data_IF_505687426055
#
_entry.id   IF_505687426055
#
_cell.length_a   1.000
_cell.length_b   1.000
_cell.length_c   1.000
_cell.angle_alpha   90.00
_cell.angle_beta   90.00
_cell.angle_gamma   90.00
#
_symmetry.space_group_name_H-M   'P 1'
#
loop_
_entity.id
_entity.type
_entity.pdbx_description
1 polymer ?
#
# COMPACT_ATOMS: atom_id res chain seq x y z
N UNK A 1 -0.91 -4.97 -9.04
CA UNK A 1 -0.87 -6.14 -10.25
C UNK A 1 0.31 -7.24 -10.43
N UNK A 2 1.08 -7.31 -10.15
CA UNK A 2 2.20 -8.27 -10.22
C UNK A 2 1.21 -9.54 -8.90
N UNK A 3 1.47 -9.11 -7.81
CA UNK A 3 0.97 -9.85 -6.78
C UNK A 3 -0.86 -10.70 -7.22
N UNK A 4 -1.43 -9.97 -8.13
CA UNK A 4 -2.63 -10.37 -8.68
C UNK A 4 -2.33 -11.60 -9.68
N UNK A 5 -1.67 -11.56 -10.16
CA UNK A 5 -1.33 -12.36 -11.56
C UNK A 5 -0.57 -13.28 -10.78
N UNK A 6 0.33 -13.03 -9.92
CA UNK A 6 0.95 -14.34 -8.91
C UNK A 6 0.16 -15.50 -8.49
N UNK A 7 -0.77 -14.77 -7.40
CA UNK A 7 -2.18 -15.35 -6.61
C UNK A 7 -2.94 -16.22 -7.46
N UNK A 8 -3.51 -15.43 -8.86
CA UNK A 8 -4.56 -15.52 -9.95
C UNK A 8 -4.08 -16.31 -10.92
N UNK A 9 -3.35 -17.50 -10.91
CA UNK A 9 -2.93 -17.97 -12.47
C UNK A 9 -3.92 -18.19 -13.28
N UNK A 10 -5.24 -18.05 -13.12
CA UNK A 10 -6.04 -18.35 -13.66
C UNK A 10 -7.42 -16.83 -14.52
N UNK A 11 -6.63 -15.60 -13.91
CA UNK A 11 -7.07 -14.44 -14.45
C UNK A 11 -5.82 -13.49 -15.33
N UNK A 12 -5.88 -13.60 -16.38
CA UNK A 12 -5.40 -12.53 -17.44
C UNK A 12 -5.62 -11.13 -16.91
N UNK A 13 -3.92 -10.61 -16.57
CA UNK A 13 -3.67 -9.30 -15.95
C UNK A 13 -3.46 -8.62 -17.12
N UNK A 14 -3.52 -7.83 -17.64
CA UNK A 14 -3.18 -6.77 -18.84
C UNK A 14 -2.73 -5.16 -17.79
N UNK A 15 -1.19 -4.92 -18.36
CA UNK A 15 -0.73 -3.50 -17.93
C UNK A 15 -1.61 -2.93 -18.83
N UNK A 16 -1.95 -1.54 -18.76
CA UNK A 16 -2.54 -0.72 -20.00
C UNK A 16 -2.05 0.92 -19.46
N UNK A 17 -1.52 1.33 -20.17
CA UNK A 17 -0.82 3.15 -20.03
C UNK A 17 -0.63 3.80 -21.56
N UNK A 18 -1.10 5.17 -21.61
CA UNK A 18 -1.30 5.72 -22.52
C UNK A 18 0.36 5.91 -23.01
N UNK A 19 1.20 5.60 -21.92
CA UNK A 19 2.66 5.82 -22.41
C UNK A 19 3.28 4.47 -23.30
N UNK A 20 3.40 5.05 -24.73
CA UNK A 20 4.34 4.07 -25.46
C UNK A 20 5.69 3.46 -25.25
N UNK A 21 6.41 4.27 -24.15
CA UNK A 21 7.52 3.97 -24.15
C UNK A 21 7.68 3.26 -22.57
N UNK A 22 6.44 3.58 -21.90
CA UNK A 22 6.41 3.00 -20.72
C UNK A 22 6.07 1.19 -20.75
N UNK A 23 4.91 1.37 -21.78
CA UNK A 23 4.45 -0.41 -22.41
C UNK A 23 5.33 -1.22 -23.07
N UNK A 24 5.93 -0.69 -23.78
CA UNK A 24 7.35 -0.80 -24.03
C UNK A 24 8.29 -1.34 -23.06
N UNK A 25 8.73 -0.81 -22.50
CA UNK A 25 9.36 -0.79 -21.12
C UNK A 25 9.18 -2.30 -20.48
N UNK A 26 7.30 -2.34 -20.13
CA UNK A 26 7.12 -3.08 -18.89
C UNK A 26 7.29 -4.44 -20.36
N UNK A 27 7.48 -4.78 -21.64
CA UNK A 27 7.70 -5.65 -21.97
C UNK A 27 8.78 -6.03 -22.78
N UNK A 28 10.21 -5.28 -21.82
CA UNK A 28 10.99 -5.31 -22.07
C UNK A 28 12.00 -5.79 -20.50
N UNK A 29 13.63 -5.95 -20.65
CA UNK A 29 14.13 -6.57 -19.69
C UNK A 29 13.80 -5.62 -18.58
N UNK A 30 13.95 -4.13 -18.97
CA UNK A 30 13.83 -3.00 -18.25
C UNK A 30 12.53 -2.52 -17.89
N UNK A 31 12.20 -2.71 -16.45
CA UNK A 31 10.75 -2.10 -16.10
C UNK A 31 10.91 -0.09 -15.65
N UNK A 32 10.13 0.08 -16.38
CA UNK A 32 9.64 1.32 -15.98
C UNK A 32 9.93 2.31 -14.81
N UNK A 33 9.64 1.49 -13.37
CA UNK A 33 9.57 1.64 -12.29
C UNK A 33 10.56 0.96 -11.57
N UNK A 34 11.06 1.56 -10.54
CA UNK A 34 12.22 0.84 -9.18
C UNK A 34 11.06 0.18 -8.16
N UNK A 35 10.54 -0.47 -7.80
CA UNK A 35 10.43 -1.42 -6.28
C UNK A 35 11.15 -2.25 -6.29
N UNK A 36 12.09 -1.90 -5.29
CA UNK A 36 11.97 -3.63 -4.28
C UNK A 36 11.35 -4.70 -4.28
N UNK A 37 12.09 -6.07 -5.17
CA UNK A 37 11.59 -7.09 -5.69
C UNK A 37 10.45 -7.36 -6.52
N UNK A 38 9.75 -6.35 -6.72
CA UNK A 38 9.19 -6.65 -7.81
C UNK A 38 9.48 -7.47 -8.97
N UNK A 39 11.05 -7.55 -9.57
CA UNK A 39 11.65 -8.64 -9.95
C UNK A 39 11.32 -9.70 -9.33
N UNK A 40 11.48 -10.41 -8.59
CA UNK A 40 10.96 -11.53 -7.77
C UNK A 40 9.70 -12.04 -8.23
N UNK A 41 8.78 -11.60 -7.71
CA UNK A 41 7.34 -11.85 -8.16
C UNK A 41 7.10 -12.02 -9.77
N UNK A 42 7.54 -10.83 -10.54
CA UNK A 42 7.45 -11.38 -11.71
C UNK A 42 7.99 -12.44 -12.58
N UNK A 43 9.16 -12.57 -12.26
CA UNK A 43 9.87 -14.18 -12.26
C UNK A 43 8.66 -15.25 -11.68
N UNK A 44 8.18 -14.97 -10.60
CA UNK A 44 7.88 -16.21 -10.02
C UNK A 44 6.40 -16.36 -11.42
N UNK A 45 5.68 -15.10 -11.74
CA UNK A 45 4.64 -15.36 -12.88
C UNK A 45 5.34 -16.19 -13.64
N UNK A 46 6.11 -15.59 -14.48
CA UNK A 46 7.25 -16.20 -15.63
C UNK A 46 7.39 -17.84 -15.32
N UNK A 47 7.66 -18.20 -14.54
CA UNK A 47 7.88 -19.69 -13.91
C UNK A 47 6.15 -20.58 -14.06
N UNK A 48 5.40 -19.87 -13.62
CA UNK A 48 4.34 -20.05 -13.90
C UNK A 48 3.47 -20.53 -15.08
N UNK A 49 4.00 -20.39 -16.77
CA UNK A 49 3.49 -20.34 -17.43
C UNK A 49 2.84 -19.24 -17.97
N UNK A 50 2.84 -17.81 -17.38
CA UNK A 50 2.34 -16.81 -17.83
C UNK A 50 2.67 -15.84 -19.09
N UNK A 51 2.58 -16.65 -20.33
CA UNK A 51 3.29 -16.58 -21.20
C UNK A 51 2.60 -14.93 -22.30
N UNK A 52 3.16 -14.17 -21.79
CA UNK A 52 3.24 -13.05 -22.53
C UNK A 52 4.57 -11.79 -21.62
N UNK A 53 5.31 -11.62 -21.27
CA UNK A 53 5.97 -10.81 -21.62
C UNK A 53 8.06 -11.62 -21.06
N UNK A 54 7.83 -11.48 -21.97
CA UNK A 54 9.36 -12.04 -23.11
C UNK A 54 10.45 -11.55 -22.66
N UNK A 55 11.27 -11.95 -21.71
CA UNK A 55 12.98 -11.92 -21.63
C UNK A 55 12.91 -10.46 -20.39
N UNK A 56 12.81 -11.23 -19.35
CA UNK A 56 12.86 -10.83 -17.68
C UNK A 56 14.13 -11.26 -17.45
N UNK A 57 15.51 -10.89 -17.63
CA UNK A 57 16.31 -12.04 -17.17
C UNK A 57 16.82 -11.11 -15.79
N UNK A 58 17.19 -12.20 -15.00
CA UNK A 58 18.33 -12.73 -13.85
C UNK A 58 18.68 -11.16 -12.46
N UNK A 59 18.11 -12.11 -11.24
CA UNK A 59 18.94 -11.93 -10.12
C UNK A 59 18.32 -11.00 -8.92
N UNK A 60 17.70 -11.34 -8.00
CA UNK A 60 17.51 -11.04 -6.42
C UNK A 60 16.69 -10.00 -6.39
N UNK A 61 15.89 -9.46 -5.40
CA UNK A 61 15.40 -9.48 -4.19
C UNK A 61 14.35 -8.19 -4.06
N UNK A 62 13.28 -9.23 -3.07
CA UNK A 62 12.30 -8.46 -1.96
C UNK A 62 11.27 -7.74 -2.28
N UNK A 63 10.24 -8.18 -3.09
CA UNK A 63 8.78 -7.42 -2.97
C UNK A 63 8.51 -7.03 -2.09
N UNK A 64 7.47 -6.00 -1.85
CA UNK A 64 6.96 -5.62 -0.53
C UNK A 64 6.27 -6.11 -0.36
N UNK A 65 6.77 -6.47 1.09
CA UNK A 65 5.82 -7.60 1.79
C UNK A 65 4.13 -7.55 2.05
N UNK A 66 3.90 -6.06 2.53
CA UNK A 66 2.92 -5.35 2.51
C UNK A 66 1.60 -6.27 1.37
N UNK A 67 1.93 -6.49 0.48
CA UNK A 67 0.95 -6.70 -0.94
C UNK A 67 1.01 -8.23 -0.61
N UNK A 68 1.55 -9.20 -0.28
CA UNK A 68 1.44 -10.42 -0.02
C UNK A 68 0.58 -10.80 1.57
N UNK A 69 0.93 -9.68 2.69
CA UNK A 69 0.39 -9.81 3.91
C UNK A 69 -0.55 -8.40 4.37
N UNK A 70 -1.13 -7.81 3.66
CA UNK A 70 -1.53 -6.39 3.89
C UNK A 70 -2.29 -6.68 5.43
N UNK A 71 -2.51 -5.60 6.20
CA UNK A 71 -2.85 -5.83 7.53
C UNK A 71 -4.69 -5.44 6.99
N UNK A 72 -4.97 -4.70 5.94
CA UNK A 72 -6.45 -4.91 5.54
C UNK A 72 -6.37 -4.66 3.84
N UNK A 73 -7.79 -4.94 3.18
CA UNK A 73 -7.58 -4.86 1.45
C UNK A 73 -9.28 -3.83 2.07
N UNK A 74 -9.23 -2.74 1.16
CA UNK A 74 -10.81 -2.01 1.29
C UNK A 74 -10.79 -1.64 -0.34
N UNK A 75 -12.25 -1.95 -0.17
CA UNK A 75 -12.84 -2.31 -1.49
C UNK A 75 -14.31 -1.25 -1.43
N UNK A 76 -14.05 -0.52 -2.23
CA UNK A 76 -15.19 0.61 -2.47
C UNK A 76 -15.86 0.32 -3.56
N UNK A 77 -17.05 0.79 -4.01
CA UNK A 77 -18.05 0.23 -4.76
C UNK A 77 -19.63 1.51 -4.90
N UNK A 78 -20.01 1.24 -5.90
CA UNK A 78 -21.45 1.73 -6.00
C UNK A 78 -22.48 0.97 -5.25
N UNK A 79 -23.64 1.45 -4.89
CA UNK A 79 -25.01 0.45 -4.21
C UNK A 79 -25.66 0.45 -5.05
N UNK A 80 -25.47 0.06 -6.31
CA UNK A 80 -26.25 -0.39 -7.27
C UNK A 80 -25.97 -2.04 -7.58
N UNK A 81 -26.44 -2.82 -8.33
CA UNK A 81 -26.65 -4.15 -8.61
C UNK A 81 -25.25 -4.50 -9.47
N UNK A 82 -24.99 -3.83 -10.20
CA UNK A 82 -23.54 -3.57 -10.70
C UNK A 82 -22.15 -3.67 -10.56
N UNK A 83 -21.83 -2.52 -9.16
CA UNK A 83 -21.33 -2.20 -8.12
C UNK A 83 -21.09 -3.35 -7.29
N UNK A 84 -22.45 -4.11 -7.23
CA UNK A 84 -21.80 -5.02 -5.77
C UNK A 84 -20.98 -5.98 -6.69
N UNK A 85 -21.96 -6.54 -7.46
CA UNK A 85 -21.05 -7.66 -8.45
C UNK A 85 -19.62 -7.34 -8.58
N UNK A 86 -19.24 -6.56 -8.97
CA UNK A 86 -18.03 -5.78 -9.08
C UNK A 86 -17.23 -5.65 -7.82
N UNK A 87 -17.62 -5.88 -7.02
CA UNK A 87 -16.99 -5.62 -5.74
C UNK A 87 -16.77 -7.08 -4.65
N UNK A 88 -17.63 -7.38 -5.28
CA UNK A 88 -17.59 -9.16 -4.91
C UNK A 88 -16.77 -9.83 -6.04
N UNK A 89 -16.64 -9.64 -7.15
CA UNK A 89 -15.22 -9.86 -7.95
C UNK A 89 -14.29 -9.38 -7.38
N UNK A 90 -13.87 -8.65 -7.24
CA UNK A 90 -12.67 -8.29 -6.79
C UNK A 90 -12.37 -8.83 -5.41
N UNK A 91 -13.54 -8.95 -4.28
CA UNK A 91 -13.45 -9.84 -2.81
C UNK A 91 -12.81 -11.17 -3.66
N UNK A 92 -13.61 -11.91 -4.36
CA UNK A 92 -12.77 -13.16 -4.66
C UNK A 92 -11.54 -13.31 -5.30
N UNK A 93 -10.88 -12.14 -5.52
CA UNK A 93 -10.09 -12.21 -6.08
C UNK A 93 -8.89 -12.37 -5.47
N UNK A 94 -9.19 -10.91 -3.98
CA UNK A 94 -8.24 -10.65 -3.37
C UNK A 94 -8.18 -12.18 -1.91
N UNK A 95 -9.35 -12.64 -1.94
CA UNK A 95 -9.42 -13.71 -0.88
C UNK A 95 -8.55 -15.13 -1.49
N UNK A 96 -8.28 -15.11 -2.61
CA UNK A 96 -6.83 -16.13 -2.86
C UNK A 96 -5.92 -16.04 -1.80
N UNK A 97 -6.01 -15.15 -1.51
CA UNK A 97 -4.25 -14.95 -0.26
C UNK A 97 -4.80 -14.38 0.71
N UNK A 98 -5.63 -13.21 1.17
CA UNK A 98 -5.70 -12.19 1.93
C UNK A 98 -7.05 -13.46 2.59
N UNK A 99 -6.69 -13.33 4.16
CA UNK A 99 -8.25 -13.63 5.06
C UNK A 99 -9.46 -12.71 5.01
N UNK A 100 -10.22 -13.55 4.52
CA UNK A 100 -11.66 -12.51 4.61
C UNK A 100 -12.18 -11.59 5.63
N UNK A 101 -11.76 -11.92 6.58
CA UNK A 101 -11.64 -10.67 7.90
C UNK A 101 -11.04 -9.40 7.52
N UNK A 102 -10.41 -9.46 6.69
CA UNK A 102 -9.23 -8.67 6.66
C UNK A 102 -9.45 -8.09 5.42
N UNK A 103 -10.60 -8.24 4.38
CA UNK A 103 -11.11 -7.83 2.84
C UNK A 103 -12.55 -7.29 3.98
N UNK A 104 -12.28 -5.68 3.75
CA UNK A 104 -13.66 -4.92 4.06
C UNK A 104 -14.15 -4.06 2.85
N UNK A 105 -15.83 -4.43 2.76
CA UNK A 105 -16.31 -3.88 1.46
C UNK A 105 -17.49 -2.68 2.03
N UNK A 106 -17.11 -1.64 1.17
CA UNK A 106 -18.30 -0.43 1.80
C UNK A 106 -18.41 -0.15 0.39
N UNK A 107 -19.54 1.16 0.53
CA UNK A 107 -19.58 2.42 -0.40
C UNK A 107 -18.21 3.27 -1.03
N UNK A 108 -18.61 3.27 -2.25
CA UNK A 108 -17.42 4.30 -3.06
C UNK A 108 -16.65 5.65 -2.27
N UNK A 109 -17.44 6.69 -2.02
CA UNK A 109 -17.25 7.63 -1.21
C UNK A 109 -16.89 7.10 0.09
N UNK A 110 -17.03 6.63 0.70
CA UNK A 110 -16.36 5.76 2.13
C UNK A 110 -14.97 5.52 1.81
N UNK A 111 -15.03 4.19 1.20
CA UNK A 111 -13.32 4.15 0.84
C UNK A 111 -12.71 4.79 0.40
N UNK A 112 -12.57 5.65 -0.76
CA UNK A 112 -11.84 6.73 -0.94
C UNK A 112 -11.94 8.01 0.39
N UNK A 113 -12.47 8.40 1.16
CA UNK A 113 -12.31 8.96 1.85
C UNK A 113 -11.10 8.44 3.09
N UNK A 114 -11.97 7.72 3.33
CA UNK A 114 -10.78 5.97 4.22
C UNK A 114 -9.37 6.65 3.80
N UNK A 115 -9.13 6.33 2.71
CA UNK A 115 -7.78 6.73 2.46
C UNK A 115 -7.15 7.91 2.56
N UNK A 116 -7.62 9.14 2.39
CA UNK A 116 -7.35 10.15 2.60
C UNK A 116 -7.32 10.22 4.13
N UNK A 117 -8.53 9.84 5.26
CA UNK A 117 -8.48 10.16 6.77
C UNK A 117 -7.18 8.97 7.10
N UNK A 118 -7.02 7.98 6.84
CA UNK A 118 -6.03 7.21 7.12
C UNK A 118 -4.46 8.18 7.25
N UNK A 119 -4.47 8.45 6.24
CA UNK A 119 -3.10 9.22 5.79
C UNK A 119 -3.00 10.40 6.66
N UNK A 120 -4.30 11.73 6.79
CA UNK A 120 -4.18 12.64 7.52
C UNK A 120 -4.18 12.22 9.21
N UNK A 121 -5.21 11.40 9.54
CA UNK A 121 -4.60 10.90 10.96
C UNK A 121 -3.36 10.00 11.22
N UNK A 122 -2.27 9.38 10.35
CA UNK A 122 -0.98 9.87 10.78
C UNK A 122 0.09 10.46 10.62
N UNK A 123 -0.41 11.41 9.87
CA UNK A 123 0.55 13.08 9.87
C UNK A 123 -0.14 13.66 10.88
N UNK A 124 -1.33 13.35 11.41
CA UNK A 124 -1.64 14.10 12.59
C UNK A 124 -0.96 13.58 14.18
N UNK A 125 -0.35 12.76 14.06
CA UNK A 125 0.21 11.77 15.09
C UNK A 125 1.52 12.17 15.42
N UNK A 126 2.49 12.82 14.13
CA UNK A 126 3.57 13.45 13.74
C UNK A 126 3.55 14.32 14.45
N UNK A 127 2.62 15.32 13.70
CA UNK A 127 2.28 17.05 13.94
C UNK A 127 2.41 16.59 15.40
N UNK A 128 1.74 16.09 16.30
CA UNK A 128 1.36 16.29 17.89
C UNK A 128 2.79 15.80 18.45
N UNK A 129 3.44 14.76 17.94
CA UNK A 129 4.86 14.74 18.42
C UNK A 129 5.61 15.82 18.12
N UNK A 130 5.78 16.38 17.19
CA UNK A 130 6.29 17.55 16.58
C UNK A 130 6.53 18.92 17.60
N UNK A 131 4.91 19.38 18.18
CA UNK A 131 3.90 20.25 18.74
C UNK A 131 4.84 19.86 20.54
N UNK A 132 4.86 18.67 20.74
CA UNK A 132 5.29 18.16 22.31
C UNK A 132 6.74 18.29 22.50
N UNK A 133 7.49 18.28 21.38
CA UNK A 133 8.74 18.96 21.36
C UNK A 133 9.27 19.87 21.63
N UNK A 134 8.68 20.93 20.72
CA UNK A 134 8.41 22.34 21.26
C UNK A 134 8.73 22.96 23.23
N UNK A 135 7.42 21.86 23.58
CA UNK A 135 7.25 21.86 24.89
C UNK A 135 8.06 21.34 25.95
N UNK A 136 8.83 20.28 25.27
CA UNK A 136 9.67 19.43 25.94
C UNK A 136 10.94 20.22 25.74
N UNK A 137 11.48 21.11 25.29
CA UNK A 137 12.38 21.69 25.11
C UNK A 137 12.48 23.07 26.12
N UNK A 138 10.96 23.41 26.13
CA UNK A 138 10.83 24.63 26.85
C UNK A 138 11.07 24.14 28.78
N UNK A 139 10.25 23.07 28.77
CA UNK A 139 10.70 22.14 29.93
C UNK A 139 11.09 21.27 30.47
N UNK A 140 12.37 21.14 29.91
CA UNK A 140 13.57 20.20 29.50
C UNK A 140 13.36 18.59 29.84
N UNK A 141 12.08 18.49 29.81
CA UNK A 141 11.53 17.16 29.62
C UNK A 141 12.27 16.36 28.06
N UNK A 142 12.43 14.96 28.06
CA UNK A 142 13.03 14.70 26.86
C UNK A 142 11.80 13.92 25.96
N UNK A 143 11.58 14.78 24.93
CA UNK A 143 10.35 14.34 23.69
C UNK A 143 10.94 12.50 23.52
N UNK A 144 11.82 11.78 23.43
CA UNK A 144 11.89 10.30 23.30
C UNK A 144 11.22 9.90 24.61
N UNK A 145 11.63 10.05 25.77
CA UNK A 145 10.61 9.15 26.82
C UNK A 145 9.40 9.77 26.91
N UNK A 146 8.92 10.88 26.60
CA UNK A 146 7.45 11.13 26.43
C UNK A 146 6.88 10.54 25.26
N UNK A 147 7.22 10.28 24.34
CA UNK A 147 6.82 9.69 23.17
C UNK A 147 6.79 8.02 23.73
N UNK A 148 7.81 7.10 24.33
CA UNK A 148 8.20 6.17 24.46
C UNK A 148 7.00 6.11 25.89
N UNK A 149 6.57 6.61 26.86
CA UNK A 149 5.61 6.16 27.92
C UNK A 149 4.29 6.21 27.37
N UNK A 150 4.11 7.06 27.17
CA UNK A 150 2.85 7.56 26.42
C UNK A 150 2.63 6.02 25.26
N UNK A 151 3.54 5.97 24.40
CA UNK A 151 3.21 4.80 23.63
C UNK A 151 3.24 3.29 24.00
N UNK A 152 3.06 3.33 25.08
CA UNK A 152 2.43 2.22 25.88
C UNK A 152 1.08 1.98 26.07
N UNK A 153 0.53 3.23 26.24
CA UNK A 153 -0.88 2.96 26.56
C UNK A 153 -1.51 2.13 24.71
N UNK A 154 -2.49 0.91 25.19
CA UNK A 154 -2.60 0.35 23.92
C UNK A 154 -3.88 1.18 23.15
N UNK A 155 -4.12 2.09 23.55
CA UNK A 155 -5.40 2.94 22.72
C UNK A 155 -4.28 3.87 21.73
N UNK A 156 -3.11 3.93 22.29
CA UNK A 156 -2.21 5.11 21.69
C UNK A 156 -1.33 4.30 20.75
N UNK A 157 -0.55 3.16 21.07
CA UNK A 157 0.10 2.31 20.45
C UNK A 157 1.77 3.24 19.84
N UNK A 158 2.54 2.37 19.53
CA UNK A 158 4.24 3.19 19.54
C UNK A 158 4.60 3.64 17.83
N UNK A 159 3.84 3.25 17.41
CA UNK A 159 4.05 3.38 15.95
C UNK A 159 3.61 5.32 15.89
N UNK A 160 4.31 5.98 14.67
CA UNK A 160 4.17 7.12 14.16
C UNK A 160 4.42 8.31 15.22
N UNK A 161 5.49 7.84 16.45
CA UNK A 161 5.62 8.89 17.56
C UNK A 161 6.80 9.35 17.68
N UNK A 162 7.69 8.98 16.39
CA UNK A 162 9.01 9.99 16.40
C UNK A 162 8.83 11.23 16.14
N UNK A 163 9.50 12.05 16.67
CA UNK A 163 9.59 13.40 16.32
C UNK A 163 10.39 13.69 15.02
N UNK A 164 10.07 14.31 14.32
CA UNK A 164 10.89 14.49 12.97
C UNK A 164 10.75 15.92 12.26
N UNK A 165 11.40 16.01 11.61
CA UNK A 165 11.39 17.75 10.72
C UNK A 165 10.40 17.79 9.76
N UNK A 166 9.48 18.37 10.47
CA UNK A 166 8.26 18.40 9.49
C UNK A 166 7.54 17.77 8.23
N UNK A 167 6.87 16.62 8.57
CA UNK A 167 6.00 16.03 7.85
C UNK A 167 4.38 16.85 7.09
N UNK A 168 4.40 17.97 7.70
CA UNK A 168 3.07 18.71 7.67
C UNK A 168 2.81 18.76 5.57
N UNK A 169 3.84 19.09 5.13
CA UNK A 169 3.76 19.42 3.69
C UNK A 169 3.90 18.33 2.28
N UNK A 170 3.95 17.16 2.83
CA UNK A 170 4.15 16.02 1.95
C UNK A 170 2.56 15.25 1.73
N UNK A 171 1.64 15.03 2.70
CA UNK A 171 0.52 14.29 3.14
C UNK A 171 -0.16 14.69 1.09
N UNK A 172 -0.07 16.04 0.65
CA UNK A 172 -0.66 16.15 -0.57
C UNK A 172 0.17 15.93 -2.04
N UNK A 173 1.31 15.68 -1.88
CA UNK A 173 1.79 15.17 -3.38
C UNK A 173 2.38 14.07 -3.43
N UNK A 174 1.87 13.01 -2.74
CA UNK A 174 2.34 11.66 -3.54
C UNK A 174 0.98 11.02 -3.72
N UNK A 175 -0.03 11.67 -4.06
CA UNK A 175 -1.43 10.66 -4.12
C UNK A 175 -1.43 10.78 -5.97
N UNK A 176 -0.83 9.74 -6.47
CA UNK A 176 -0.51 9.42 -8.33
C UNK A 176 0.04 7.83 -8.24
#
# INVERSE_FOLDING_TARGET
MAVIALKCPKVEVAVVDISVPRITAWNSDQLPIYEPGLEDVVKECLEAGISSLAQMWRNVGDCNPRLFNPDRVLIGGRETPGGQKAIQALKDIYAQWVPKDQILTTNLWSAELSKLAANELLAQRISSVNAMSALCEATGANVSEVSYDVGKDSRIGPKFLNASVVLAALASRSIF
#
